data_IF_925996211087
#
_entry.id   IF_925996211087
#
_cell.length_a   1.000
_cell.length_b   1.000
_cell.length_c   1.000
_cell.angle_alpha   90.00
_cell.angle_beta   90.00
_cell.angle_gamma   90.00
#
_symmetry.space_group_name_H-M   'P 1'
#
loop_
_entity.id
_entity.type
_entity.pdbx_description
1 polymer ?
#
# COMPACT_ATOMS: atom_id res chain seq x y z
N UNK A 1 20.15 -1.01 -10.21
CA UNK A 1 20.00 -2.34 -9.17
C UNK A 1 19.48 -3.57 -9.78
N UNK A 2 19.37 -3.87 -10.82
CA UNK A 2 19.12 -5.35 -11.28
C UNK A 2 20.33 -5.96 -12.00
N UNK A 3 21.15 -4.47 -12.46
CA UNK A 3 22.41 -4.74 -12.83
C UNK A 3 23.65 -5.15 -12.25
N UNK A 4 23.35 -4.77 -10.72
CA UNK A 4 24.10 -5.18 -9.55
C UNK A 4 24.03 -6.47 -8.91
N UNK A 5 22.43 -6.42 -8.87
CA UNK A 5 21.95 -8.30 -8.43
C UNK A 5 22.74 -9.09 -9.34
N UNK A 6 22.49 -8.90 -10.80
CA UNK A 6 22.85 -9.80 -11.83
C UNK A 6 24.94 -10.00 -11.42
N UNK A 7 25.32 -8.96 -11.19
CA UNK A 7 26.91 -9.22 -11.49
C UNK A 7 27.38 -9.78 -9.91
N UNK A 8 26.54 -9.55 -8.85
CA UNK A 8 26.86 -10.18 -7.53
C UNK A 8 26.66 -11.26 -7.25
N UNK A 9 25.53 -11.75 -7.90
CA UNK A 9 24.72 -12.92 -7.48
C UNK A 9 23.55 -12.72 -6.21
N UNK A 10 22.64 -11.58 -6.31
CA UNK A 10 22.28 -11.44 -5.09
C UNK A 10 20.81 -11.01 -5.43
N UNK A 11 20.19 -11.05 -4.42
CA UNK A 11 18.73 -10.79 -4.67
C UNK A 11 18.21 -9.50 -4.79
N UNK A 12 17.25 -9.17 -5.49
CA UNK A 12 17.10 -7.82 -5.26
C UNK A 12 15.42 -7.51 -4.39
N UNK A 13 15.53 -6.75 -3.12
CA UNK A 13 14.63 -6.54 -2.26
C UNK A 13 13.71 -5.58 -3.02
N UNK A 14 12.26 -5.66 -3.03
CA UNK A 14 11.64 -4.22 -3.19
C UNK A 14 10.96 -4.11 -1.97
N UNK A 15 10.87 -2.73 -2.33
CA UNK A 15 10.68 -1.66 -1.25
C UNK A 15 9.19 -1.53 -1.09
N UNK A 16 8.22 -1.67 -1.67
CA UNK A 16 6.74 -1.13 -1.59
C UNK A 16 5.81 -2.23 -0.73
N UNK A 17 5.18 -1.25 -0.01
CA UNK A 17 4.35 -1.53 1.12
C UNK A 17 2.82 -1.80 0.72
N UNK A 18 2.04 -2.44 2.10
CA UNK A 18 0.58 -3.09 1.58
C UNK A 18 -0.10 -1.28 1.08
N UNK A 19 -0.38 -0.37 1.77
CA UNK A 19 -0.57 0.97 1.11
C UNK A 19 -0.61 1.28 0.22
N UNK A 20 1.01 1.18 -0.35
CA UNK A 20 0.93 1.38 -1.68
C UNK A 20 0.56 1.45 -2.78
N UNK A 21 0.95 -0.31 -2.80
CA UNK A 21 0.19 -1.43 -3.21
C UNK A 21 -1.23 -1.64 -4.10
N UNK A 22 -2.06 -1.31 -2.51
CA UNK A 22 -3.60 -1.20 -2.47
C UNK A 22 -3.87 -0.27 -2.98
N UNK A 23 -3.39 1.08 -3.00
CA UNK A 23 -3.81 2.62 -4.01
C UNK A 23 -2.78 2.60 -5.69
N UNK A 24 -2.33 1.78 -5.68
CA UNK A 24 -1.14 1.56 -7.10
C UNK A 24 -0.35 2.43 -7.17
N UNK A 25 0.08 2.92 -6.20
CA UNK A 25 1.40 3.86 -5.90
C UNK A 25 2.75 3.26 -6.02
N UNK A 26 2.96 2.90 -7.06
CA UNK A 26 4.10 2.41 -7.86
C UNK A 26 3.93 2.42 -9.18
N UNK A 27 5.49 2.41 -9.26
CA UNK A 27 5.98 2.37 -10.87
C UNK A 27 6.57 1.21 -11.43
N UNK A 28 5.99 0.40 -12.18
CA UNK A 28 6.27 -0.83 -12.88
C UNK A 28 7.63 -0.96 -13.55
N UNK A 29 8.32 -1.68 -13.39
CA UNK A 29 9.30 -2.10 -13.67
C UNK A 29 10.41 -0.71 -12.47
N UNK A 30 10.51 -0.39 -11.77
CA UNK A 30 10.77 0.51 -10.94
C UNK A 30 10.89 0.48 -9.71
N UNK A 31 9.94 0.89 -8.68
CA UNK A 31 10.17 0.22 -7.14
C UNK A 31 9.59 -1.12 -6.95
N UNK A 32 8.61 -1.79 -8.26
CA UNK A 32 8.17 -2.84 -7.92
C UNK A 32 9.47 -4.12 -8.68
N UNK A 33 10.43 -3.55 -8.71
CA UNK A 33 11.41 -4.67 -9.17
C UNK A 33 11.95 -5.43 -7.96
N UNK A 34 11.99 -6.40 -8.04
CA UNK A 34 12.94 -7.31 -7.29
C UNK A 34 12.79 -8.91 -7.54
N UNK A 35 13.18 -9.66 -6.40
CA UNK A 35 13.23 -11.12 -6.05
C UNK A 35 11.94 -11.12 -5.06
N UNK A 36 11.73 -10.47 -4.47
CA UNK A 36 11.09 -10.45 -2.91
C UNK A 36 10.07 -9.38 -2.75
N UNK A 37 9.05 -9.14 -2.53
CA UNK A 37 8.51 -8.22 -1.79
C UNK A 37 8.55 -8.13 -0.20
N UNK A 38 9.27 -7.36 0.58
CA UNK A 38 9.53 -8.06 1.85
C UNK A 38 8.27 -6.86 2.65
N UNK A 39 8.02 -5.86 2.44
CA UNK A 39 7.29 -5.35 2.97
C UNK A 39 5.30 -5.24 2.02
N UNK A 40 5.43 -6.02 1.27
CA UNK A 40 4.19 -6.10 0.66
C UNK A 40 3.08 -6.55 1.15
N UNK A 41 3.11 -6.91 1.88
CA UNK A 41 1.86 -6.86 2.99
C UNK A 41 1.57 -6.38 4.52
N UNK A 42 2.74 -5.77 5.20
CA UNK A 42 2.46 -4.67 6.01
C UNK A 42 1.99 -3.37 5.59
N UNK A 43 1.29 -2.57 6.39
CA UNK A 43 0.46 -1.30 6.25
C UNK A 43 1.85 -0.40 6.43
N UNK A 44 1.46 0.53 5.62
CA UNK A 44 2.77 1.95 5.87
C UNK A 44 2.47 2.11 7.44
N UNK A 45 1.12 2.57 7.94
CA UNK A 45 1.34 2.55 9.77
C UNK A 45 2.36 1.47 10.47
N UNK A 46 1.84 0.45 10.22
CA UNK A 46 2.73 -1.13 10.47
C UNK A 46 4.26 -0.89 10.33
N UNK A 47 4.37 -0.35 8.91
CA UNK A 47 6.20 -0.21 9.19
C UNK A 47 6.85 0.75 9.58
N UNK A 48 6.02 2.13 10.26
CA UNK A 48 6.33 2.90 11.52
C UNK A 48 6.57 2.65 12.24
N UNK A 49 5.83 1.50 12.89
CA UNK A 49 5.83 0.09 14.31
C UNK A 49 7.02 -0.10 14.26
N UNK A 50 7.34 -1.30 13.08
CA UNK A 50 8.30 -1.77 13.31
C UNK A 50 9.49 -0.93 13.03
N UNK A 51 9.95 0.24 12.33
CA UNK A 51 11.18 1.00 12.26
C UNK A 51 11.32 1.49 13.84
N UNK A 52 10.17 2.21 14.71
CA UNK A 52 10.16 2.37 15.73
C UNK A 52 10.48 1.24 16.68
N UNK A 53 10.06 0.42 16.50
CA UNK A 53 10.16 -1.08 17.25
C UNK A 53 11.71 -1.64 17.44
N UNK A 54 12.17 -1.56 16.10
CA UNK A 54 13.59 -1.87 16.65
C UNK A 54 14.60 -1.15 16.81
N UNK A 55 14.11 0.40 16.79
CA UNK A 55 14.79 1.24 17.45
C UNK A 55 14.75 1.66 19.02
N UNK A 56 14.44 0.51 19.53
CA UNK A 56 13.85 0.92 20.98
C UNK A 56 15.39 0.45 22.18
N UNK A 57 16.18 -0.07 21.53
CA UNK A 57 17.26 -0.37 22.49
C UNK A 57 18.31 0.38 21.13
N UNK A 58 18.63 0.63 20.29
CA UNK A 58 19.89 1.58 20.11
C UNK A 58 19.16 1.83 18.33
N UNK A 59 19.39 3.02 17.87
CA UNK A 59 19.12 3.88 16.42
C UNK A 59 19.79 3.16 15.66
N UNK A 60 19.07 2.00 15.06
CA UNK A 60 19.32 1.09 13.84
C UNK A 60 18.81 1.61 12.21
N UNK A 61 17.82 2.49 12.47
CA UNK A 61 16.80 3.52 11.49
C UNK A 61 16.89 4.82 12.20
N UNK A 62 17.40 5.79 11.01
CA UNK A 62 17.74 7.07 11.30
C UNK A 62 16.23 7.49 11.86
N UNK A 63 16.64 8.47 13.13
CA UNK A 63 15.55 8.96 13.77
C UNK A 63 14.46 10.17 12.78
N UNK A 64 15.27 11.10 11.86
CA UNK A 64 14.83 12.27 10.72
C UNK A 64 14.23 11.26 10.02
N UNK A 65 14.67 10.28 9.34
CA UNK A 65 14.05 9.24 8.46
C UNK A 65 12.17 8.46 9.25
N UNK A 66 12.37 8.66 10.35
CA UNK A 66 10.77 7.94 10.83
C UNK A 66 10.32 9.23 11.13
N UNK A 67 10.77 10.49 11.70
CA UNK A 67 9.63 11.44 11.91
C UNK A 67 9.59 12.91 10.90
N UNK A 68 10.47 12.38 9.60
CA UNK A 68 9.99 12.61 8.37
C UNK A 68 8.39 12.06 7.87
N UNK A 69 7.61 13.68 7.92
CA UNK A 69 6.49 13.64 7.21
C UNK A 69 6.41 12.96 5.61
N UNK A 70 5.68 11.55 5.90
CA UNK A 70 6.01 10.69 4.32
C UNK A 70 5.21 12.02 2.99
N UNK A 71 6.58 11.99 2.26
CA UNK A 71 6.18 13.03 1.19
C UNK A 71 7.14 12.26 0.00
N UNK A 72 6.34 12.30 -1.43
CA UNK A 72 6.72 11.81 -2.47
C UNK A 72 8.03 12.84 -3.26
N UNK A 73 9.35 12.73 -2.26
CA UNK A 73 10.55 13.48 -2.69
C UNK A 73 10.96 13.36 -3.90
N UNK A 74 10.50 13.89 -5.36
CA UNK A 74 11.04 14.09 -6.83
C UNK A 74 10.98 15.33 -7.31
N UNK A 75 10.28 16.41 -6.47
CA UNK A 75 11.13 18.31 -6.39
C UNK A 75 11.20 18.52 -5.88
N UNK A 76 12.03 20.25 -5.35
CA UNK A 76 11.75 21.30 -5.08
C UNK A 76 10.23 21.72 -5.59
N UNK A 77 9.60 22.19 -4.55
CA UNK A 77 8.11 22.56 -5.02
C UNK A 77 7.12 21.61 -5.47
N UNK A 78 7.40 20.44 -5.61
CA UNK A 78 6.08 19.51 -5.68
C UNK A 78 5.45 18.99 -4.11
N UNK A 79 4.18 19.76 -4.01
CA UNK A 79 3.12 19.61 -2.97
C UNK A 79 2.23 18.54 -3.44
N UNK A 80 2.60 17.44 -2.39
CA UNK A 80 1.97 15.90 -2.48
C UNK A 80 0.57 16.06 -1.68
N UNK A 81 -0.15 17.35 -2.10
CA UNK A 81 -1.33 17.13 -1.57
C UNK A 81 -2.30 15.97 -2.38
N UNK A 82 -1.82 15.50 -3.25
CA UNK A 82 -2.45 15.20 -5.04
C UNK A 82 -2.72 13.58 -4.92
N UNK A 83 -2.40 12.65 -4.46
CA UNK A 83 -2.02 11.48 -4.88
C UNK A 83 -2.46 9.99 -4.27
N UNK A 84 -2.40 10.34 -2.06
CA UNK A 84 -2.62 9.38 -1.29
C UNK A 84 -3.04 9.96 -0.03
N UNK A 85 -4.61 9.76 0.41
CA UNK A 85 -5.03 9.96 1.54
C UNK A 85 -4.03 9.73 2.21
N UNK A 86 -4.33 10.64 3.74
CA UNK A 86 -3.13 10.36 4.71
C UNK A 86 -3.46 9.08 5.23
N UNK A 87 -1.74 8.24 5.53
CA UNK A 87 -1.94 7.02 6.01
C UNK A 87 -2.47 6.43 7.27
N UNK A 88 -2.55 7.23 8.64
CA UNK A 88 -3.49 7.30 9.55
C UNK A 88 -5.05 7.21 9.25
N UNK A 89 -5.70 7.70 8.00
CA UNK A 89 -6.97 7.30 7.54
C UNK A 89 -6.98 6.43 6.61
N UNK A 90 -6.18 6.17 5.58
CA UNK A 90 -6.29 5.35 4.69
C UNK A 90 -5.75 3.22 5.35
N UNK A 91 -5.14 3.53 6.25
CA UNK A 91 -4.65 2.27 6.92
C UNK A 91 -5.86 1.50 7.34
N UNK A 92 -6.64 2.09 8.38
CA UNK A 92 -7.42 1.56 9.35
C UNK A 92 -8.45 1.23 8.49
N UNK A 93 -8.94 1.92 6.66
CA UNK A 93 -9.81 1.47 5.87
C UNK A 93 -9.77 0.20 5.35
N UNK A 94 -8.21 0.23 5.37
CA UNK A 94 -7.64 -1.03 3.97
C UNK A 94 -7.56 -2.49 5.05
N UNK A 95 -7.40 -2.28 6.31
CA UNK A 95 -7.32 -2.86 7.73
C UNK A 95 -8.95 -3.60 7.62
N UNK A 96 -9.84 -3.13 8.01
CA UNK A 96 -11.65 -3.46 7.61
C UNK A 96 -11.57 -3.62 6.94
N UNK A 97 -10.63 -3.29 5.51
CA UNK A 97 -11.76 -3.84 3.53
C UNK A 97 -10.59 -5.25 3.78
N UNK A 98 -9.59 -5.66 4.14
CA UNK A 98 -8.76 -6.73 3.47
C UNK A 98 -8.97 -7.69 4.98
N UNK A 99 -8.67 -7.21 6.15
CA UNK A 99 -8.66 -8.49 7.29
C UNK A 99 -9.72 -8.70 7.43
N UNK A 100 -10.81 -8.19 7.99
CA UNK A 100 -12.22 -8.08 8.60
C UNK A 100 -12.93 -8.12 8.07
N UNK A 101 -12.68 -8.37 6.09
CA UNK A 101 -14.43 -8.36 5.21
C UNK A 101 -14.93 -7.46 5.78
N UNK A 102 -14.88 -6.10 6.41
CA UNK A 102 -16.24 -5.57 6.21
C UNK A 102 -16.82 -4.87 4.97
N UNK A 103 -17.93 -4.66 4.71
CA UNK A 103 -18.69 -3.60 3.87
C UNK A 103 -18.36 -2.71 4.34
N UNK A 104 -18.46 -1.72 2.57
CA UNK A 104 -18.34 -0.06 2.96
C UNK A 104 -19.33 0.89 3.50
N UNK A 105 -20.32 -0.54 3.96
CA UNK A 105 -21.55 0.62 4.75
C UNK A 105 -20.85 0.11 6.68
N UNK A 106 -20.46 -0.84 6.77
CA UNK A 106 -20.07 -1.32 8.14
C UNK A 106 -18.38 -0.69 8.59
N UNK A 107 -17.50 -0.13 7.59
CA UNK A 107 -16.59 0.80 7.19
C UNK A 107 -16.96 2.22 8.12
N UNK A 108 -18.39 2.53 6.84
CA UNK A 108 -18.61 4.09 7.47
C UNK A 108 -19.35 3.88 8.78
N UNK A 109 -20.10 2.54 9.39
CA UNK A 109 -20.56 2.63 10.39
C UNK A 109 -19.38 2.94 11.66
N UNK A 110 -18.54 2.78 11.53
CA UNK A 110 -17.05 2.70 12.51
C UNK A 110 -16.51 3.78 12.66
N UNK A 111 -17.23 5.09 11.85
CA UNK A 111 -16.71 6.36 12.07
C UNK A 111 -16.02 6.70 10.92
N UNK A 112 -15.84 6.38 9.44
CA UNK A 112 -15.31 6.85 8.56
C UNK A 112 -15.46 7.26 7.97
N UNK A 113 -15.63 8.36 7.18
CA UNK A 113 -16.08 9.26 6.27
C UNK A 113 -16.06 8.58 4.59
N UNK A 114 -17.48 8.61 4.30
CA UNK A 114 -18.26 8.29 3.09
C UNK A 114 -17.56 8.21 2.09
N UNK A 115 -16.96 9.13 1.74
CA UNK A 115 -16.70 9.65 0.20
C UNK A 115 -14.79 9.30 0.22
N UNK A 116 -14.86 9.31 1.52
CA UNK A 116 -13.06 8.50 1.47
C UNK A 116 -13.17 7.26 1.81
N UNK A 117 -14.05 6.44 1.88
CA UNK A 117 -14.31 4.99 2.19
C UNK A 117 -14.63 4.41 0.52
N UNK A 118 -15.40 5.06 -0.46
CA UNK A 118 -15.61 4.42 -1.46
C UNK A 118 -14.19 5.21 -2.75
N UNK A 119 -13.48 5.98 -2.37
CA UNK A 119 -12.37 6.53 -3.01
C UNK A 119 -11.75 5.43 -3.10
N UNK A 120 -11.36 5.31 -1.82
CA UNK A 120 -10.30 4.17 -1.51
C UNK A 120 -10.51 2.70 -2.06
N UNK A 121 -11.88 2.13 -1.87
CA UNK A 121 -12.17 0.97 -1.62
C UNK A 121 -12.04 0.88 -3.59
N UNK A 122 -12.55 2.03 -4.02
CA UNK A 122 -12.77 1.93 -5.92
C UNK A 122 -11.05 2.11 -6.53
N UNK A 123 -10.23 2.70 -5.86
CA UNK A 123 -9.21 3.01 -6.24
C UNK A 123 -8.31 1.51 -6.00
N UNK A 124 -8.23 0.95 -4.78
CA UNK A 124 -8.31 -0.23 -4.41
C UNK A 124 -8.38 -1.56 -5.95
N UNK A 125 -9.40 -1.44 -6.19
CA UNK A 125 -10.23 -2.12 -7.08
C UNK A 125 -10.10 -1.64 -8.55
N UNK A 126 -9.47 -0.81 -8.71
CA UNK A 126 -9.29 -0.24 -9.99
C UNK A 126 -8.29 -0.91 -10.73
N UNK A 127 -9.31 -1.15 -12.51
CA UNK A 127 -8.10 -2.35 -13.18
C UNK A 127 -7.15 -1.44 -13.04
N UNK A 128 -6.78 -0.17 -13.44
CA UNK A 128 -5.00 0.55 -13.03
C UNK A 128 -4.44 0.50 -11.76
N UNK A 129 -5.02 -0.65 -10.68
CA UNK A 129 -3.67 -0.83 -10.41
C UNK A 129 -4.12 -2.63 -9.89
N UNK A 130 -5.04 -3.08 -10.32
CA UNK A 130 -4.66 -4.24 -10.71
C UNK A 130 -3.98 -4.80 -11.36
N UNK A 131 -3.32 -4.60 -12.50
CA UNK A 131 -2.54 -5.05 -13.33
C UNK A 131 -1.56 -4.74 -13.08
N UNK A 132 -0.86 -4.16 -12.03
CA UNK A 132 0.09 -3.60 -11.62
C UNK A 132 0.51 -4.69 -10.45
N UNK A 133 -0.42 -5.03 -9.31
CA UNK A 133 -0.44 -5.71 -8.72
C UNK A 133 -0.05 -7.74 -8.99
N UNK A 134 -0.52 -7.58 -10.31
CA UNK A 134 -0.47 -9.08 -10.91
C UNK A 134 1.16 -9.06 -11.34
N UNK A 135 1.89 -8.11 -11.42
CA UNK A 135 3.46 -8.06 -11.42
C UNK A 135 4.10 -8.04 -10.82
N UNK A 136 3.66 -8.01 -9.49
CA UNK A 136 4.81 -8.16 -8.45
C UNK A 136 5.62 -9.14 -8.49
N UNK A 137 6.60 -9.12 -7.46
CA UNK A 137 7.40 -10.33 -7.08
C UNK A 137 6.34 -10.93 -6.08
N UNK A 138 7.04 -12.41 -5.47
CA UNK A 138 6.75 -12.47 -4.55
C UNK A 138 7.01 -12.78 -3.18
N UNK A 139 5.35 -12.25 -2.00
CA UNK A 139 5.59 -11.29 -1.09
C UNK A 139 5.31 -12.12 0.07
N UNK A 140 5.77 -11.80 1.13
CA UNK A 140 5.90 -12.72 2.63
C UNK A 140 4.51 -12.33 2.84
N UNK A 141 3.70 -12.77 3.16
CA UNK A 141 1.94 -12.70 3.46
C UNK A 141 2.19 -13.19 5.13
N UNK A 142 1.43 -12.08 5.41
CA UNK A 142 1.80 -11.93 7.19
C UNK A 142 0.09 -11.85 7.82
N UNK A 143 -0.60 -11.25 6.70
CA UNK A 143 -2.17 -11.12 7.42
C UNK A 143 -3.18 -11.98 7.24
N UNK A 144 -4.24 -12.02 7.12
CA UNK A 144 -5.12 -12.82 6.89
C UNK A 144 -5.73 -12.85 5.36
N UNK A 145 -5.49 -11.44 4.68
CA UNK A 145 -5.53 -11.69 3.23
C UNK A 145 -4.97 -11.05 3.15
N UNK A 146 -4.00 -11.41 1.90
CA UNK A 146 -3.07 -10.41 1.29
C UNK A 146 -3.55 -9.40 -0.35
N UNK A 147 -2.40 -8.99 -0.17
CA UNK A 147 -2.90 -8.20 -1.19
C UNK A 147 -2.03 -8.90 -2.84
N UNK A 148 -2.68 -8.88 -3.68
CA UNK A 148 -1.86 -9.54 -4.92
C UNK A 148 -1.85 -11.20 -4.87
N UNK A 149 -0.70 -12.00 -4.72
CA UNK A 149 -1.30 -13.34 -4.50
C UNK A 149 -1.75 -13.71 -4.29
N UNK A 150 -3.06 -14.96 -3.86
CA UNK A 150 -4.20 -15.02 -3.06
C UNK A 150 -5.29 -14.57 -3.37
N UNK A 151 -5.90 -13.04 -3.75
CA UNK A 151 -6.54 -12.33 -3.99
C UNK A 151 -6.68 -12.53 -5.58
N UNK A 152 -7.74 -13.23 -6.21
CA UNK A 152 -8.44 -12.92 -7.61
C UNK A 152 -9.38 -11.78 -7.60
N UNK A 153 -8.89 -10.96 -8.69
CA UNK A 153 -9.73 -9.73 -9.22
C UNK A 153 -9.49 -9.84 -10.29
N UNK A 154 -10.21 -9.85 -11.67
CA UNK A 154 -10.22 -9.13 -12.82
C UNK A 154 -9.27 -8.06 -13.12
N UNK A 155 -8.49 -8.21 -14.10
CA UNK A 155 -8.05 -6.71 -14.24
C UNK A 155 -8.93 -6.31 -15.06
N UNK A 156 -9.71 -6.46 -16.51
CA UNK A 156 -10.72 -6.01 -17.20
C UNK A 156 -11.84 -6.18 -16.66
N UNK A 157 -12.19 -4.81 -15.85
CA UNK A 157 -13.58 -4.63 -15.49
C UNK A 157 -14.17 -2.98 -15.68
N UNK A 158 -15.18 -2.52 -15.49
CA UNK A 158 -16.25 -0.84 -15.46
C UNK A 158 -16.47 -1.27 -14.02
N UNK A 159 -16.46 -2.17 -13.64
CA UNK A 159 -17.26 -1.96 -11.64
C UNK A 159 -16.61 -0.79 -10.91
N UNK A 160 -17.43 0.03 -10.53
CA UNK A 160 -17.44 1.00 -9.69
C UNK A 160 -18.37 1.16 -8.33
N UNK A 161 -18.19 0.95 -7.43
CA UNK A 161 -19.10 1.54 -6.23
C UNK A 161 -19.80 2.74 -6.28
N UNK A 162 -20.78 2.72 -6.08
CA UNK A 162 -21.44 4.25 -5.96
C UNK A 162 -22.04 4.33 -4.46
N UNK A 163 -21.51 5.27 -4.03
CA UNK A 163 -22.15 5.98 -2.91
C UNK A 163 -23.50 5.10 -2.72
N UNK A 164 -24.64 4.96 -1.59
CA UNK A 164 -26.27 4.90 -1.45
C UNK A 164 -26.50 6.50 -1.69
N UNK A 165 -27.14 6.99 -3.09
CA UNK A 165 -27.89 8.39 -2.69
C UNK A 165 -28.60 8.90 -1.61
N UNK A 166 -28.37 9.15 -1.11
CA UNK A 166 -29.04 10.24 0.29
C UNK A 166 -30.64 9.91 -0.27
N UNK A 167 -31.21 9.18 -0.20
CA UNK A 167 -32.43 9.00 -0.30
C UNK A 167 -33.55 10.19 1.13
#
# INVERSE_FOLDING_TARGET
LMTVSNAEGRMLLSTGNKSELALGYCTLYGDTNGGLAVLGDVLKTEVYNLARHYNRESEIIPHEIIDKRPSAELAPDQFDDQSLPAYDKLDPILKLYFEQKRTPEEIIAEGHDAALVYDILNRVESPANEFKRRQLPPTLIISKNAIGIGRRRPVTHRYTRVAPSSR
#
